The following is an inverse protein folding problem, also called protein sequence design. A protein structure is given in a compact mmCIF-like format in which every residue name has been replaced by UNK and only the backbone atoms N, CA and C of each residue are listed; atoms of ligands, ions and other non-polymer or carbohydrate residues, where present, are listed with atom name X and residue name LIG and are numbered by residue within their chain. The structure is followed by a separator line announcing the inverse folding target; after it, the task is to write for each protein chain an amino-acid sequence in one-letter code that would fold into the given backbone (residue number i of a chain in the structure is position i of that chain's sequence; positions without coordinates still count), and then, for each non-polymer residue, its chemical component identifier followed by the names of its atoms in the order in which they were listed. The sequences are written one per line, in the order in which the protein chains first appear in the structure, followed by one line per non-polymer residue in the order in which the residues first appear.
data_IF_363846162378
#
_entry.id   IF_363846162378
#
_cell.length_a   1.000
_cell.length_b   1.000
_cell.length_c   1.000
_cell.angle_alpha   90.00
_cell.angle_beta   90.00
_cell.angle_gamma   90.00
#
_symmetry.space_group_name_H-M   'P 1'
#
loop_
_entity.id
_entity.type
_entity.pdbx_description
1 polymer ?
#
# COMPACT_ATOMS: atom_id res chain seq x y z
N UNK A 1 -42.34 5.42 59.17
CA UNK A 1 -40.21 6.83 58.85
C UNK A 1 -40.17 6.46 57.49
N UNK A 2 -39.68 7.58 57.28
CA UNK A 2 -38.81 7.86 55.27
C UNK A 2 -37.65 7.45 55.66
N UNK A 3 -36.86 6.53 54.53
CA UNK A 3 -35.49 7.20 53.90
C UNK A 3 -35.39 6.95 52.24
N UNK A 4 -35.56 7.85 51.69
CA UNK A 4 -35.39 7.47 50.35
C UNK A 4 -33.95 7.89 49.98
N UNK A 5 -33.33 7.14 49.96
CA UNK A 5 -31.86 7.16 49.34
C UNK A 5 -31.68 6.71 47.72
N UNK A 6 -31.51 8.44 47.44
CA UNK A 6 -31.20 8.29 45.77
C UNK A 6 -29.81 8.22 45.83
N UNK A 7 -29.19 7.04 45.18
CA UNK A 7 -28.18 6.83 44.81
C UNK A 7 -27.93 7.41 43.44
N UNK A 8 -27.28 8.63 43.31
CA UNK A 8 -27.01 9.24 41.90
C UNK A 8 -25.34 8.63 41.85
N UNK A 9 -24.76 8.04 40.97
CA UNK A 9 -23.29 7.48 40.87
C UNK A 9 -23.33 7.34 39.30
N UNK A 10 -22.85 8.24 38.84
CA UNK A 10 -21.43 8.21 37.92
C UNK A 10 -21.65 7.87 36.84
N UNK A 11 -22.12 8.12 35.61
CA UNK A 11 -21.93 7.52 33.90
C UNK A 11 -20.51 8.02 33.50
N UNK A 12 -19.36 7.56 33.59
CA UNK A 12 -17.84 7.43 33.34
C UNK A 12 -18.23 7.63 31.81
N UNK A 13 -18.51 8.51 30.92
CA UNK A 13 -18.21 8.16 29.16
C UNK A 13 -16.67 8.38 29.39
N UNK A 14 -16.22 7.75 29.35
CA UNK A 14 -14.84 7.26 28.48
C UNK A 14 -15.15 7.81 27.16
N UNK A 15 -14.78 8.87 26.90
CA UNK A 15 -14.61 9.46 25.68
C UNK A 15 -13.20 8.92 25.27
N UNK A 16 -12.94 7.86 24.65
CA UNK A 16 -11.35 7.85 24.30
C UNK A 16 -11.32 8.68 22.70
N UNK A 17 -10.52 9.61 23.54
CA UNK A 17 -10.13 10.25 22.14
C UNK A 17 -9.23 9.56 21.47
N UNK A 18 -9.74 8.52 19.88
CA UNK A 18 -8.74 7.95 19.40
C UNK A 18 -7.95 9.44 18.42
N UNK A 19 -7.17 9.81 18.84
CA UNK A 19 -6.08 10.50 17.99
C UNK A 19 -6.12 9.82 17.09
N UNK A 20 -6.79 10.63 16.12
CA UNK A 20 -6.50 9.85 14.42
C UNK A 20 -5.00 10.56 14.41
N UNK A 21 -3.92 9.91 14.35
CA UNK A 21 -3.06 10.39 14.01
C UNK A 21 -2.91 11.21 12.35
N UNK A 22 -3.02 12.30 11.88
CA UNK A 22 -2.94 12.43 10.52
C UNK A 22 -2.33 11.84 9.75
N UNK A 23 -2.74 10.50 8.90
CA UNK A 23 -1.81 9.89 7.99
C UNK A 23 -1.47 10.86 7.00
N UNK A 24 -0.35 10.79 6.69
CA UNK A 24 0.01 11.47 5.42
C UNK A 24 -0.65 10.93 4.18
N UNK A 25 -1.30 11.20 3.52
CA UNK A 25 -1.94 10.74 2.34
C UNK A 25 -1.00 10.64 1.16
N UNK A 26 -0.99 9.62 0.21
CA UNK A 26 -0.27 9.31 -0.75
C UNK A 26 -0.79 9.64 -2.07
N UNK A 27 -0.45 10.55 -3.24
CA UNK A 27 -0.61 10.45 -3.86
C UNK A 27 -0.53 9.46 -5.16
N UNK A 28 -1.52 8.81 -5.88
CA UNK A 28 -1.86 7.77 -6.71
C UNK A 28 -1.16 8.03 -8.13
N UNK A 29 -0.62 7.23 -8.56
CA UNK A 29 -0.65 7.08 -10.02
C UNK A 29 -1.19 5.85 -10.94
N UNK A 30 -0.81 6.78 -11.98
CA UNK A 30 -1.73 5.96 -13.22
C UNK A 30 -1.24 4.31 -13.91
N UNK A 31 -1.05 3.61 -13.66
CA UNK A 31 -0.34 2.47 -14.20
C UNK A 31 -0.94 1.69 -15.60
N UNK A 32 -0.39 1.93 -16.63
CA UNK A 32 -1.46 1.59 -18.41
C UNK A 32 -2.34 2.20 -18.51
N UNK A 33 -2.60 3.31 -17.91
CA UNK A 33 -3.72 4.62 -17.54
C UNK A 33 -4.95 4.23 -16.87
N UNK A 34 -4.38 3.45 -16.30
CA UNK A 34 -5.50 3.14 -14.74
C UNK A 34 -4.92 3.86 -13.40
N UNK A 35 -6.06 3.97 -12.70
CA UNK A 35 -5.63 4.48 -11.47
C UNK A 35 -5.48 3.71 -10.44
N UNK A 36 -3.95 3.43 -9.54
CA UNK A 36 -4.03 1.95 -9.12
C UNK A 36 -3.36 2.21 -7.52
N UNK A 37 -4.01 1.62 -6.81
CA UNK A 37 -3.82 1.57 -5.78
C UNK A 37 -3.11 0.64 -4.67
N UNK A 38 -2.03 0.47 -4.38
CA UNK A 38 -1.08 -0.40 -3.77
C UNK A 38 -0.85 -0.39 -2.76
N UNK A 39 -0.93 -1.69 -1.70
CA UNK A 39 -1.23 -1.77 -0.45
C UNK A 39 -1.53 -0.34 0.39
N UNK A 40 -3.26 0.42 -0.35
CA UNK A 40 -3.59 1.76 0.26
C UNK A 40 -4.81 1.61 -0.32
N UNK A 41 -5.47 2.32 -0.10
CA UNK A 41 -7.40 2.59 0.11
C UNK A 41 -7.57 4.11 -0.33
N UNK A 42 -8.19 4.10 -1.83
CA UNK A 42 -8.77 5.25 -2.08
C UNK A 42 -9.57 5.69 -0.87
N UNK A 43 -9.19 7.07 -0.18
CA UNK A 43 -9.86 8.22 0.40
C UNK A 43 -11.37 8.28 -0.37
N UNK A 44 -11.45 8.33 -1.40
CA UNK A 44 -13.13 8.59 -1.88
C UNK A 44 -13.51 7.06 -1.97
N UNK A 45 -14.66 7.56 -2.28
CA UNK A 45 -16.13 5.79 -1.85
C UNK A 45 -16.59 5.51 -2.73
N UNK A 46 -16.14 4.59 -3.20
CA UNK A 46 -16.64 3.79 -4.45
C UNK A 46 -17.29 2.21 -3.82
N UNK A 47 -17.43 1.55 -4.80
CA UNK A 47 -18.52 0.51 -4.91
C UNK A 47 -17.38 -0.69 -5.74
N UNK A 48 -17.36 -2.21 -5.19
CA UNK A 48 -16.52 -2.85 -6.20
C UNK A 48 -17.07 -3.42 -7.48
N UNK A 49 -17.00 -3.25 -8.45
CA UNK A 49 -17.25 -3.88 -9.81
C UNK A 49 -17.03 -5.38 -9.98
N UNK A 50 -15.76 -5.85 -9.53
CA UNK A 50 -15.28 -7.50 -9.80
C UNK A 50 -14.03 -7.67 -8.79
N UNK A 51 -13.94 -8.72 -8.54
CA UNK A 51 -12.56 -9.37 -7.97
C UNK A 51 -11.47 -9.55 -9.06
N UNK A 52 -10.43 -9.47 -9.31
CA UNK A 52 -9.20 -9.72 -9.91
C UNK A 52 -8.25 -10.83 -9.36
N UNK A 53 -8.41 -12.20 -9.24
CA UNK A 53 -7.62 -12.78 -8.86
C UNK A 53 -6.00 -13.24 -9.83
N UNK A 54 -4.94 -13.77 -9.07
CA UNK A 54 -3.89 -13.96 -9.73
C UNK A 54 -4.18 -15.15 -10.13
N UNK A 55 -4.46 -15.37 -11.51
CA UNK A 55 -4.58 -16.93 -12.32
C UNK A 55 -3.28 -17.54 -11.62
N UNK A 56 -3.75 -18.60 -11.45
CA UNK A 56 -2.16 -19.46 -11.18
C UNK A 56 -1.64 -20.49 -12.19
N UNK A 57 -2.32 -20.13 -13.80
CA UNK A 57 -1.44 -20.25 -14.71
C UNK A 57 -0.84 -19.55 -15.75
N UNK A 58 -0.62 -18.28 -15.41
CA UNK A 58 -0.54 -17.02 -16.17
C UNK A 58 1.07 -16.63 -15.73
N UNK A 59 1.34 -16.94 -14.48
CA UNK A 59 2.74 -16.40 -14.08
C UNK A 59 3.65 -17.69 -15.09
N UNK A 60 3.40 -18.70 -14.65
CA UNK A 60 4.19 -20.31 -15.10
C UNK A 60 4.69 -20.44 -17.03
N UNK A 61 3.72 -19.95 -17.54
CA UNK A 61 3.54 -20.14 -18.91
C UNK A 61 3.94 -18.98 -19.62
N UNK A 62 4.49 -17.40 -19.29
CA UNK A 62 4.97 -16.84 -19.73
C UNK A 62 6.53 -16.76 -19.83
N UNK A 63 6.82 -16.72 -18.69
CA UNK A 63 8.59 -17.00 -18.13
C UNK A 63 8.90 -17.86 -18.16
N UNK A 64 8.38 -18.89 -18.83
CA UNK A 64 9.43 -20.68 -19.20
C UNK A 64 10.14 -20.97 -17.94
N UNK A 65 9.57 -20.66 -16.78
CA UNK A 65 9.44 -21.67 -15.73
C UNK A 65 11.01 -20.83 -14.76
N UNK A 66 11.00 -19.62 -14.72
CA UNK A 66 11.39 -18.37 -13.71
C UNK A 66 10.93 -17.20 -13.32
N UNK A 67 10.38 -17.35 -12.35
CA UNK A 67 9.08 -16.71 -11.91
C UNK A 67 10.10 -15.57 -10.46
N UNK A 68 10.99 -14.73 -10.77
CA UNK A 68 11.92 -13.67 -10.46
C UNK A 68 10.58 -12.60 -10.80
N UNK A 69 9.55 -12.43 -10.67
CA UNK A 69 8.97 -11.39 -10.94
C UNK A 69 9.02 -9.96 -9.60
N UNK A 70 8.88 -8.43 -9.82
CA UNK A 70 8.87 -7.63 -8.73
C UNK A 70 8.02 -7.40 -8.42
N UNK A 71 7.56 -6.46 -7.60
CA UNK A 71 6.49 -5.83 -7.15
C UNK A 71 5.64 -4.77 -8.81
N UNK A 72 6.32 -4.14 -8.98
CA UNK A 72 6.09 -3.48 -10.55
C UNK A 72 5.52 -4.13 -11.45
N UNK A 73 6.07 -5.43 -11.66
CA UNK A 73 5.21 -6.43 -12.70
C UNK A 73 4.51 -7.32 -12.21
N UNK A 74 4.19 -7.32 -11.02
CA UNK A 74 3.12 -8.08 -10.34
C UNK A 74 1.49 -7.24 -10.21
N UNK A 75 1.94 -5.85 -9.94
CA UNK A 75 0.67 -4.67 -10.40
C UNK A 75 0.43 -4.72 -11.39
N UNK A 76 1.51 -4.83 -12.61
CA UNK A 76 1.08 -4.41 -14.17
C UNK A 76 0.17 -5.62 -14.67
N UNK A 77 0.22 -6.79 -14.12
CA UNK A 77 -0.41 -7.87 -13.99
C UNK A 77 -1.78 -7.70 -13.67
N UNK A 78 -2.01 -7.11 -12.57
CA UNK A 78 -3.48 -7.52 -12.27
C UNK A 78 -3.95 -6.31 -12.81
N UNK A 79 -3.26 -5.15 -12.92
CA UNK A 79 -3.95 -4.04 -13.85
C UNK A 79 -4.41 -4.26 -15.36
N UNK A 80 -3.50 -5.51 -16.19
CA UNK A 80 -3.65 -6.17 -17.07
C UNK A 80 -4.97 -6.71 -17.24
N UNK A 81 -5.04 -7.64 -16.43
CA UNK A 81 -6.14 -8.68 -16.41
C UNK A 81 -7.48 -7.89 -15.87
N UNK A 82 -7.28 -6.58 -14.63
CA UNK A 82 -8.55 -5.92 -14.47
C UNK A 82 -9.14 -5.00 -16.13
N UNK A 83 -8.65 -4.91 -16.44
CA UNK A 83 -8.53 -3.88 -18.25
C UNK A 83 -9.01 -5.13 -19.14
N UNK A 84 -8.30 -6.46 -18.84
CA UNK A 84 -9.24 -7.55 -20.00
C UNK A 84 -10.18 -7.75 -19.31
N UNK A 85 -10.51 -8.13 -18.27
CA UNK A 85 -11.39 -8.86 -17.45
C UNK A 85 -12.85 -7.68 -17.63
N UNK A 86 -12.65 -6.12 -17.69
CA UNK A 86 -13.56 -5.23 -17.93
C UNK A 86 -13.86 -5.34 -19.36
N UNK A 87 -13.37 -5.85 -20.20
CA UNK A 87 -13.68 -5.68 -21.27
C UNK A 87 -14.25 -7.04 -21.78
N UNK A 88 -13.66 -8.04 -21.23
CA UNK A 88 -14.87 -9.16 -22.04
C UNK A 88 -16.05 -9.58 -21.07
N UNK A 89 -16.12 -8.78 -20.25
CA UNK A 89 -17.23 -8.54 -19.49
C UNK A 89 -18.64 -7.39 -19.39
N UNK A 90 -17.72 -6.55 -20.48
CA UNK A 90 -18.65 -5.28 -21.00
C UNK A 90 -18.59 -3.98 -19.75
N UNK A 91 -17.53 -4.55 -18.65
CA UNK A 91 -18.15 -3.77 -17.55
C UNK A 91 -16.81 -2.46 -17.45
N UNK A 92 -17.33 -1.22 -17.05
CA UNK A 92 -16.54 -0.33 -16.71
C UNK A 92 -16.21 -0.16 -15.13
N UNK A 93 -15.24 0.48 -15.00
CA UNK A 93 -14.30 0.67 -13.17
C UNK A 93 -13.13 1.73 -14.01
N UNK A 94 -12.81 2.62 -12.78
CA UNK A 94 -12.36 3.42 -12.35
C UNK A 94 -11.10 3.37 -12.49
N UNK A 95 -10.80 2.37 -11.39
CA UNK A 95 -9.13 1.76 -10.40
C UNK A 95 -9.26 0.59 -9.93
N UNK A 96 -7.95 0.35 -9.87
CA UNK A 96 -7.47 -0.65 -9.09
C UNK A 96 -7.27 -0.44 -8.06
N UNK A 97 -7.83 -1.63 -6.87
CA UNK A 97 -6.90 -1.56 -5.89
C UNK A 97 -6.46 -3.29 -5.75
N UNK A 98 -4.82 -2.72 -4.84
CA UNK A 98 -4.35 -3.80 -5.07
C UNK A 98 -4.18 -4.41 -3.19
N UNK A 99 -4.79 -4.92 -2.44
CA UNK A 99 -4.76 -4.93 -1.00
C UNK A 99 -4.36 -6.31 -0.45
N UNK A 100 -2.50 -5.99 -0.79
CA UNK A 100 -2.11 -7.57 -0.61
C UNK A 100 -1.54 -8.64 -1.56
N UNK A 101 -1.35 -9.66 -1.07
CA UNK A 101 -0.57 -10.80 -2.15
C UNK A 101 -1.45 -11.42 -3.19
N UNK A 102 -2.94 -11.81 -3.36
CA UNK A 102 -3.02 -12.25 -4.44
C UNK A 102 -4.60 -11.96 -5.01
N UNK A 103 -4.85 -10.75 -4.32
CA UNK A 103 -6.80 -10.73 -5.35
C UNK A 103 -6.14 -9.15 -5.27
N UNK A 104 -6.96 -8.63 -6.83
CA UNK A 104 -7.18 -6.99 -6.57
C UNK A 104 -8.62 -6.90 -6.94
N UNK A 105 -8.99 -5.73 -6.48
CA UNK A 105 -10.28 -5.13 -6.71
C UNK A 105 -10.51 -3.91 -7.96
N UNK A 106 -11.24 -4.32 -9.03
CA UNK A 106 -11.92 -3.28 -9.68
C UNK A 106 -12.90 -2.44 -9.16
N UNK A 107 -12.57 -1.28 -9.07
CA UNK A 107 -13.70 -0.28 -8.62
C UNK A 107 -14.09 1.07 -9.18
N UNK A 108 -15.23 1.21 -8.68
CA UNK A 108 -16.16 2.40 -9.34
C UNK A 108 -16.02 3.28 -8.39
N UNK A 109 -15.86 4.67 -8.87
CA UNK A 109 -16.05 5.95 -7.43
C UNK A 109 -17.49 6.30 -7.26
N UNK A 110 -18.09 6.62 -6.52
CA UNK A 110 -19.67 6.91 -5.79
C UNK A 110 -20.03 8.05 -6.89
N UNK A 111 -19.04 8.95 -6.60
CA UNK A 111 -19.19 10.54 -6.83
C UNK A 111 -18.15 10.61 -7.61
N UNK A 112 -18.17 11.53 -9.04
CA UNK A 112 -17.27 11.91 -9.83
C UNK A 112 -16.40 12.74 -9.54
N UNK A 113 -16.91 14.04 -8.66
CA UNK A 113 -15.97 15.16 -7.73
C UNK A 113 -15.64 15.14 -6.64
N UNK A 114 -15.16 13.99 -5.99
CA UNK A 114 -14.07 14.45 -4.60
C UNK A 114 -12.99 15.17 -5.09
N UNK A 115 -12.58 16.03 -3.96
CA UNK A 115 -11.52 16.77 -3.55
C UNK A 115 -10.67 15.43 -2.89
N UNK A 116 -10.54 14.56 -2.73
CA UNK A 116 -9.74 13.50 -2.62
C UNK A 116 -9.38 12.48 -3.64
N UNK A 117 -9.53 13.02 -4.90
CA UNK A 117 -9.17 12.41 -5.92
C UNK A 117 -7.77 11.89 -6.33
N UNK A 118 -7.50 10.66 -6.26
CA UNK A 118 -5.95 10.34 -6.30
C UNK A 118 -5.06 10.39 -5.20
N UNK A 119 -6.05 10.85 -4.73
CA UNK A 119 -5.26 10.51 -2.99
C UNK A 119 -5.59 9.02 -2.03
N UNK A 120 -5.17 8.45 -1.53
CA UNK A 120 -4.86 7.17 -1.04
C UNK A 120 -5.06 7.18 0.77
N UNK A 121 -5.27 7.08 1.29
CA UNK A 121 -5.05 6.05 3.15
C UNK A 121 -3.98 5.03 2.60
N UNK A 122 -3.00 5.53 3.29
CA UNK A 122 -1.38 4.53 3.10
C UNK A 122 -1.79 3.83 4.28
N UNK A 123 -1.33 2.27 4.57
CA UNK A 123 -0.74 1.08 5.14
C UNK A 123 0.49 1.78 6.13
N UNK A 124 0.24 0.77 7.33
CA UNK A 124 1.80 0.81 8.50
C UNK A 124 1.67 -0.43 7.95
N UNK A 125 3.43 -0.60 8.31
CA UNK A 125 3.98 -1.70 8.11
C UNK A 125 5.90 -1.36 9.65
N UNK A 126 5.10 -2.41 10.29
CA UNK A 126 6.24 -1.79 11.46
C UNK A 126 5.73 -0.59 12.27
N UNK A 127 4.97 0.18 12.46
CA UNK A 127 4.46 1.72 12.58
C UNK A 127 5.07 2.62 11.60
N UNK A 128 5.65 1.82 10.18
CA UNK A 128 6.11 3.04 9.39
C UNK A 128 5.09 2.96 8.56
N UNK A 129 4.61 4.50 7.38
CA UNK A 129 3.91 4.56 6.61
C UNK A 129 4.73 3.89 5.14
N UNK A 130 3.92 3.46 4.67
CA UNK A 130 4.72 2.39 3.54
C UNK A 130 3.98 2.83 2.51
N UNK A 131 4.95 3.35 1.31
CA UNK A 131 4.22 4.17 0.29
C UNK A 131 4.81 2.59 -0.91
N UNK A 132 3.96 2.32 -1.38
CA UNK A 132 4.49 1.45 -2.94
C UNK A 132 4.02 1.69 -3.92
N UNK A 133 5.06 2.41 -4.86
CA UNK A 133 4.47 2.92 -6.47
C UNK A 133 3.80 4.18 -6.03
N UNK A 134 3.74 4.78 -5.05
CA UNK A 134 2.70 5.87 -5.00
C UNK A 134 3.60 6.90 -4.06
N UNK A 135 3.22 8.32 -4.57
CA UNK A 135 4.30 9.30 -4.04
C UNK A 135 3.80 10.12 -2.23
N UNK A 136 4.42 10.11 -1.52
CA UNK A 136 4.08 11.21 -0.10
C UNK A 136 3.55 12.17 -0.38
N UNK A 137 2.33 12.91 -0.09
CA UNK A 137 1.55 14.55 -0.29
C UNK A 137 2.88 15.29 0.49
N UNK A 138 2.95 14.77 1.52
CA UNK A 138 4.03 15.58 2.74
C UNK A 138 5.21 15.48 1.65
N UNK A 139 6.17 17.03 1.65
CA UNK A 139 7.52 16.76 1.10
C UNK A 139 8.60 15.93 2.32
N UNK A 140 9.41 15.45 2.04
CA UNK A 140 10.55 14.59 2.73
C UNK A 140 11.76 14.43 1.87
N UNK A 141 12.43 14.61 2.84
CA UNK A 141 14.15 14.21 2.38
C UNK A 141 14.34 12.48 2.58
N UNK A 142 15.36 12.03 1.56
CA UNK A 142 15.35 11.03 1.70
C UNK A 142 17.09 10.70 2.95
N UNK A 143 16.15 9.17 3.37
CA UNK A 143 17.45 9.26 4.88
C UNK A 143 18.40 8.76 4.76
N UNK A 144 17.95 7.14 4.46
CA UNK A 144 18.40 5.96 3.85
C UNK A 144 18.05 5.73 2.42
N UNK A 145 18.85 4.76 1.90
CA UNK A 145 18.48 4.41 0.50
C UNK A 145 19.05 2.52 0.89
N UNK A 146 18.08 1.80 0.79
CA UNK A 146 18.34 0.63 0.63
C UNK A 146 18.94 -0.38 -0.22
N UNK A 147 18.70 0.31 -2.09
CA UNK A 147 19.10 -0.02 -3.18
C UNK A 147 20.86 0.08 -3.62
N UNK A 148 21.75 0.57 -2.57
CA UNK A 148 22.82 0.94 -2.84
C UNK A 148 24.01 -0.47 -2.10
N UNK A 149 24.30 -1.29 -2.89
CA UNK A 149 25.20 -2.06 -2.64
C UNK A 149 25.24 -3.50 -2.79
N UNK A 150 27.20 -4.19 -2.38
CA UNK A 150 27.08 -5.17 -3.08
C UNK A 150 26.39 -6.42 -2.02
N UNK A 151 26.07 -6.21 -0.84
CA UNK A 151 25.22 -6.92 -0.10
C UNK A 151 23.61 -6.70 -0.37
N UNK A 152 23.31 -5.41 -0.99
CA UNK A 152 21.91 -5.28 -1.47
C UNK A 152 21.53 -6.38 -2.42
N UNK A 153 22.12 -6.21 -3.53
CA UNK A 153 22.26 -7.05 -4.77
C UNK A 153 21.87 -9.01 -4.48
N UNK A 154 22.42 -9.45 -3.17
CA UNK A 154 22.83 -10.40 -2.94
C UNK A 154 21.05 -10.85 -2.15
N UNK A 155 20.63 -9.75 -1.24
CA UNK A 155 19.27 -10.23 -0.69
C UNK A 155 18.39 -10.26 -1.60
N UNK A 156 18.28 -9.11 -2.70
CA UNK A 156 17.29 -8.97 -2.71
C UNK A 156 17.29 -10.00 -4.23
N UNK A 157 18.28 -10.69 -4.71
CA UNK A 157 18.54 -12.02 -5.66
C UNK A 157 18.11 -13.55 -4.82
N UNK A 158 18.14 -13.85 -4.03
CA UNK A 158 18.31 -14.72 -3.24
C UNK A 158 17.13 -15.10 -2.50
N UNK A 159 15.60 -14.00 -2.55
CA UNK A 159 14.96 -14.32 -1.95
C UNK A 159 13.43 -14.73 -2.38
N UNK A 160 13.50 -13.85 -4.18
CA UNK A 160 12.09 -13.75 -4.53
C UNK A 160 11.39 -15.13 -4.99
N UNK A 161 11.38 -15.73 -4.47
CA UNK A 161 10.57 -16.80 -4.71
C UNK A 161 9.27 -16.77 -4.52
N UNK A 162 8.31 -16.27 -5.32
CA UNK A 162 7.22 -16.54 -5.83
C UNK A 162 6.08 -16.03 -4.35
N UNK A 163 6.72 -14.34 -3.33
CA UNK A 163 6.39 -14.43 -2.57
C UNK A 163 5.07 -13.26 -3.35
N UNK A 164 4.48 -12.75 -2.00
CA UNK A 164 3.04 -11.76 -1.91
C UNK A 164 4.08 -10.39 -1.78
N UNK A 165 3.27 -9.55 -3.02
CA UNK A 165 3.70 -7.99 -2.76
C UNK A 165 3.91 -7.76 -1.23
N UNK A 166 2.80 -8.12 -0.31
CA UNK A 166 3.09 -7.57 0.98
C UNK A 166 4.42 -7.98 2.02
N UNK A 167 4.34 -9.67 1.33
CA UNK A 167 5.75 -10.27 1.96
C UNK A 167 6.91 -9.27 1.56
N UNK A 168 7.07 -8.88 0.16
CA UNK A 168 8.04 -8.45 -0.62
C UNK A 168 8.30 -7.22 0.44
N UNK A 169 7.49 -6.56 0.77
CA UNK A 169 7.38 -5.31 1.12
C UNK A 169 7.69 -4.89 2.90
N UNK A 170 7.43 -6.11 3.62
CA UNK A 170 7.53 -6.07 5.03
C UNK A 170 9.51 -6.47 4.83
N UNK A 171 10.37 -7.08 3.71
CA UNK A 171 11.27 -7.27 3.87
C UNK A 171 11.62 -6.13 3.51
N UNK A 172 11.57 -5.23 2.48
CA UNK A 172 12.25 -3.85 2.36
C UNK A 172 11.66 -3.09 3.44
N UNK A 173 10.75 -2.89 4.29
CA UNK A 173 10.37 -2.11 5.38
C UNK A 173 11.56 -2.53 6.54
N UNK A 174 11.59 -3.68 7.15
CA UNK A 174 12.06 -4.33 7.73
C UNK A 174 14.03 -3.93 7.46
N UNK A 175 14.50 -4.02 5.95
CA UNK A 175 15.97 -3.95 5.69
C UNK A 175 15.97 -2.26 5.76
N UNK A 176 15.50 -1.08 5.49
CA UNK A 176 14.87 0.35 5.25
C UNK A 176 15.33 0.58 6.68
N UNK A 177 14.45 0.22 7.67
CA UNK A 177 14.40 0.15 9.22
C UNK A 177 15.75 -0.25 9.47
N UNK A 178 16.38 -1.32 9.55
CA UNK A 178 17.67 -1.98 9.96
C UNK A 178 19.01 -1.04 9.39
N UNK A 179 18.87 -0.32 8.27
CA UNK A 179 19.95 0.66 7.67
C UNK A 179 19.88 1.65 8.34
N UNK A 180 18.41 2.30 8.92
CA UNK A 180 18.05 3.22 9.40
C UNK A 180 18.92 3.60 10.95
N UNK A 181 18.47 2.27 11.85
CA UNK A 181 19.14 1.77 13.02
C UNK A 181 20.66 2.06 12.80
N UNK A 182 21.19 1.11 12.04
CA UNK A 182 22.49 1.36 11.99
C UNK A 182 23.62 2.55 11.69
N UNK A 183 22.91 3.43 10.98
CA UNK A 183 23.50 4.82 10.31
C UNK A 183 22.71 5.41 11.62
N UNK A 184 21.85 5.44 12.61
CA UNK A 184 21.03 6.71 13.87
C UNK A 184 20.23 7.01 12.85
N UNK A 185 19.92 7.28 11.97
CA UNK A 185 18.98 8.04 11.20
C UNK A 185 17.43 7.69 11.16
N UNK A 186 16.69 8.10 11.68
CA UNK A 186 15.10 8.47 11.90
C UNK A 186 14.61 8.32 11.36
N UNK A 187 13.42 7.38 10.37
CA UNK A 187 12.59 7.46 9.53
C UNK A 187 10.94 7.31 10.08
N UNK A 188 10.73 7.90 9.05
CA UNK A 188 9.20 8.40 9.46
C UNK A 188 8.68 7.31 8.45
N UNK A 189 8.72 7.06 7.24
CA UNK A 189 8.04 6.50 6.60
C UNK A 189 9.04 5.71 5.42
N UNK A 190 8.55 4.59 4.31
CA UNK A 190 9.22 3.71 3.40
C UNK A 190 8.69 4.23 1.92
N UNK A 191 9.51 4.63 1.57
CA UNK A 191 8.88 4.61 -0.23
C UNK A 191 9.63 3.97 -1.01
N UNK A 192 8.82 2.80 -1.72
CA UNK A 192 9.25 2.02 -2.89
C UNK A 192 8.85 2.27 -4.13
N UNK A 193 9.67 2.76 -5.30
CA UNK A 193 9.87 3.43 -6.42
C UNK A 193 9.24 2.14 -6.97
N UNK A 194 8.98 2.27 -8.44
CA UNK A 194 9.50 1.10 -9.69
C UNK A 194 11.11 0.54 -9.63
N UNK A 195 11.06 -0.32 -10.23
CA UNK A 195 12.56 -0.98 -10.36
C UNK A 195 13.38 -1.13 -8.86
N UNK A 196 12.72 -1.86 -7.98
CA UNK A 196 13.14 -2.65 -6.91
C UNK A 196 13.89 -1.70 -5.79
N UNK A 197 13.63 -0.46 -5.53
CA UNK A 197 14.43 0.61 -4.95
C UNK A 197 13.36 0.92 -3.55
N UNK A 198 14.30 1.03 -2.03
CA UNK A 198 13.46 1.35 -1.22
C UNK A 198 14.03 2.17 -0.47
N UNK A 199 13.62 3.44 -0.19
CA UNK A 199 14.00 4.30 0.25
C UNK A 199 13.38 4.35 1.87
N UNK A 200 14.40 4.99 2.78
CA UNK A 200 13.66 5.32 4.37
C UNK A 200 13.86 7.26 4.22
N UNK A 201 12.74 7.28 4.55
CA UNK A 201 12.09 9.09 4.46
C UNK A 201 11.93 9.51 5.59
N UNK A 202 12.38 10.77 5.78
CA UNK A 202 11.77 11.52 6.85
C UNK A 202 11.21 12.51 6.53
N UNK A 203 9.75 13.05 7.20
CA UNK A 203 8.66 14.71 6.59
C UNK A 203 9.79 15.33 7.08
N UNK A 204 9.46 16.86 6.04
CA UNK A 204 10.19 17.86 6.57
C UNK A 204 8.45 18.46 7.32
N UNK A 205 9.04 19.24 8.14
CA UNK A 205 7.79 20.05 9.09
C UNK A 205 6.93 20.95 8.67
#
# INVERSE_FOLDING_TARGET
MNVKQKFAGLFCAFLSVTSVLAQNPARVEKIQGVETYIMCEPLQAYETVFEVATGAKAASLLTGGVVNEGVSDKVSQFVRRATKDAKSKNQEFDAVVISGSKTAIAIKYKDNASRDKGLAKVRKIDGLAVYVMNEPVKDYKTVVDASGGVKAKSYFTSGLVNNSIEEDMEQFVRRVKKEAEEAKKPIDAVVYSSGKRAIGVKFNE
#
